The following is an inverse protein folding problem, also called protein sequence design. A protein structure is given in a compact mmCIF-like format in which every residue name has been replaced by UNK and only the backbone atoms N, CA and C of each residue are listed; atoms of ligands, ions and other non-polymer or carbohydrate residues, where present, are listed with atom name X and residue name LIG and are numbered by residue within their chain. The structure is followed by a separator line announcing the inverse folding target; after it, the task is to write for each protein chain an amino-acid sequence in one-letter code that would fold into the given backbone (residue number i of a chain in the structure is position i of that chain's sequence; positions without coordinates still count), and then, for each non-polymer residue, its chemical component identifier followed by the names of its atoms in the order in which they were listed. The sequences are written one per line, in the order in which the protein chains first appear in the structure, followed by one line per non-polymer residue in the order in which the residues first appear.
data_IF_840253169705
#
_entry.id   IF_840253169705
#
_cell.length_a   1.000
_cell.length_b   1.000
_cell.length_c   1.000
_cell.angle_alpha   90.00
_cell.angle_beta   90.00
_cell.angle_gamma   90.00
#
_symmetry.space_group_name_H-M   'P 1'
#
loop_
_entity.id
_entity.type
_entity.pdbx_description
1 polymer ?
#
# COMPACT_ATOMS: atom_id res chain seq x y z
N UNK A 1 -12.42 16.70 4.17
CA UNK A 1 -12.52 15.31 4.69
C UNK A 1 -12.28 14.18 4.23
N UNK A 2 -11.46 13.43 5.04
CA UNK A 2 -10.83 12.54 4.33
C UNK A 2 -11.78 11.22 3.86
N UNK A 3 -11.85 10.76 3.15
CA UNK A 3 -12.19 9.81 2.50
C UNK A 3 -12.13 8.60 3.17
N UNK A 4 -11.34 8.27 4.03
CA UNK A 4 -10.23 7.08 4.56
C UNK A 4 -11.18 6.85 6.12
N UNK A 5 -11.02 5.44 6.25
CA UNK A 5 -11.68 5.60 7.67
C UNK A 5 -10.86 6.21 8.76
N UNK A 6 -11.73 6.65 10.06
CA UNK A 6 -10.96 6.70 10.84
C UNK A 6 -10.43 5.80 12.09
N UNK A 7 -10.84 4.77 11.89
CA UNK A 7 -10.27 3.63 13.00
C UNK A 7 -9.81 2.62 12.17
N UNK A 8 -8.75 2.74 10.99
CA UNK A 8 -8.18 1.67 10.16
C UNK A 8 -6.66 1.69 10.25
N UNK A 9 -6.19 0.71 10.18
CA UNK A 9 -4.68 0.37 10.34
C UNK A 9 -4.65 0.02 8.46
N UNK A 10 -4.11 1.44 7.85
CA UNK A 10 -4.06 1.46 6.06
C UNK A 10 -2.69 0.68 5.58
N UNK A 11 -2.54 -0.04 4.96
CA UNK A 11 -1.83 -0.11 3.83
C UNK A 11 -1.94 -0.85 2.22
N UNK A 12 -0.88 0.08 1.49
CA UNK A 12 -0.99 0.45 0.26
C UNK A 12 0.61 0.10 -0.19
N UNK A 13 -0.08 0.57 -2.20
CA UNK A 13 1.66 1.17 -2.40
C UNK A 13 1.45 1.86 -3.51
N UNK A 14 2.49 2.71 -3.53
CA UNK A 14 2.83 4.13 -4.33
C UNK A 14 3.92 3.69 -5.47
N UNK A 15 3.55 4.11 -6.76
CA UNK A 15 4.57 4.74 -7.07
C UNK A 15 5.62 5.69 -6.72
N UNK A 16 6.99 5.46 -6.41
CA UNK A 16 7.33 6.89 -6.01
C UNK A 16 8.84 6.80 -6.88
N UNK A 17 8.47 8.39 -7.51
CA UNK A 17 8.99 9.02 -8.57
C UNK A 17 10.67 9.32 -8.28
N UNK A 18 10.62 9.48 -6.92
CA UNK A 18 12.42 9.94 -6.48
C UNK A 18 13.33 8.22 -6.76
N UNK A 19 13.01 6.86 -6.13
CA UNK A 19 12.89 6.08 -6.58
C UNK A 19 13.06 5.35 -7.62
N UNK A 20 12.34 5.77 -8.45
CA UNK A 20 11.93 5.28 -9.81
C UNK A 20 11.19 3.77 -9.46
N UNK A 21 10.43 3.68 -8.54
CA UNK A 21 10.03 2.22 -8.48
C UNK A 21 8.77 2.16 -7.10
N UNK A 22 8.25 0.94 -6.75
CA UNK A 22 6.87 0.80 -5.62
C UNK A 22 7.45 0.89 -4.39
N UNK A 23 6.52 1.60 -3.74
CA UNK A 23 6.83 1.74 -2.09
C UNK A 23 5.50 1.32 -1.58
N UNK A 24 5.83 0.43 -0.17
CA UNK A 24 4.87 0.14 0.41
C UNK A 24 4.72 1.22 1.48
N UNK A 25 3.78 1.05 1.85
CA UNK A 25 2.80 3.01 2.29
C UNK A 25 2.28 2.54 3.10
N UNK A 26 1.98 3.17 4.30
CA UNK A 26 0.85 3.07 5.22
C UNK A 26 0.49 4.53 5.70
N UNK A 27 -0.64 5.21 6.13
CA UNK A 27 -1.38 6.51 6.42
C UNK A 27 -1.39 6.70 8.01
N UNK A 28 -0.46 7.80 8.36
CA UNK A 28 -0.08 8.15 9.94
C UNK A 28 -0.98 9.63 9.73
N UNK A 29 -2.11 10.28 10.67
CA UNK A 29 -2.44 11.66 10.64
C UNK A 29 -2.57 11.89 9.32
N UNK A 30 -2.73 11.59 8.21
CA UNK A 30 -3.16 12.11 7.07
C UNK A 30 -1.96 12.09 6.16
N UNK A 31 -0.54 11.66 6.84
CA UNK A 31 0.23 11.21 6.11
C UNK A 31 0.48 9.77 5.86
N UNK A 32 1.28 9.64 3.99
CA UNK A 32 1.68 8.55 3.73
C UNK A 32 3.00 8.40 4.30
N UNK A 33 3.62 7.52 4.74
CA UNK A 33 4.60 6.98 4.90
C UNK A 33 5.10 5.90 4.00
N UNK A 34 6.13 5.60 3.58
CA UNK A 34 7.29 5.02 3.25
C UNK A 34 7.72 4.13 4.53
N UNK A 35 7.18 2.92 4.34
CA UNK A 35 7.52 1.70 5.01
C UNK A 35 8.00 0.86 4.69
N UNK A 36 8.90 0.64 3.17
CA UNK A 36 9.78 0.11 2.43
C UNK A 36 10.72 -0.25 3.21
N UNK A 37 11.31 -2.07 3.42
CA UNK A 37 12.03 -2.33 4.35
C UNK A 37 12.82 -3.67 3.81
N UNK A 38 13.92 -4.00 4.28
CA UNK A 38 14.51 -5.47 3.79
C UNK A 38 13.73 -6.40 4.32
N UNK A 39 13.29 -6.32 5.43
CA UNK A 39 12.45 -7.68 5.64
C UNK A 39 11.00 -7.63 4.97
N UNK A 40 10.68 -5.98 4.66
CA UNK A 40 9.36 -6.07 4.04
C UNK A 40 9.18 -5.34 3.13
N UNK A 41 9.57 -5.88 1.97
CA UNK A 41 9.68 -4.91 0.60
C UNK A 41 8.14 -4.92 -0.32
N UNK A 42 7.41 -5.72 0.30
CA UNK A 42 5.99 -6.11 -0.74
C UNK A 42 4.99 -5.90 0.23
N UNK A 43 4.13 -5.63 0.29
CA UNK A 43 2.60 -5.71 0.77
C UNK A 43 2.34 -7.54 0.84
N UNK A 44 2.98 -8.58 -0.09
CA UNK A 44 2.53 -10.10 0.24
C UNK A 44 3.23 -10.12 1.92
N UNK A 45 4.39 -9.22 1.73
CA UNK A 45 5.62 -9.97 2.80
C UNK A 45 4.77 -9.68 4.36
N UNK A 46 4.44 -8.28 4.69
CA UNK A 46 3.75 -8.04 5.62
C UNK A 46 2.67 -8.65 5.53
N UNK A 47 1.47 -9.05 4.57
CA UNK A 47 0.17 -10.15 4.78
C UNK A 47 0.50 -11.20 5.08
N UNK A 48 1.89 -11.99 5.05
CA UNK A 48 2.49 -13.35 5.77
C UNK A 48 2.98 -13.39 6.84
N UNK A 49 3.26 -12.11 7.83
CA UNK A 49 3.76 -12.14 8.75
C UNK A 49 2.89 -13.05 9.87
N UNK A 50 3.29 -13.01 11.12
CA UNK A 50 2.96 -13.45 12.19
C UNK A 50 1.93 -12.47 12.87
N UNK A 51 2.89 -10.94 12.99
CA UNK A 51 1.44 -9.92 13.29
C UNK A 51 1.86 -8.50 12.72
N UNK A 52 1.15 -8.52 11.19
CA UNK A 52 1.11 -7.80 9.91
C UNK A 52 1.23 -6.10 10.92
N UNK A 53 -0.14 -6.61 11.57
CA UNK A 53 -0.76 -4.85 12.20
C UNK A 53 0.43 -4.33 13.32
N UNK A 54 0.97 -4.87 13.97
CA UNK A 54 1.85 -4.20 15.00
C UNK A 54 3.47 -4.24 13.87
N UNK A 55 3.53 -5.15 13.11
CA UNK A 55 4.83 -4.63 12.04
C UNK A 55 4.47 -3.07 11.24
N UNK A 56 3.03 -3.05 10.69
CA UNK A 56 2.81 -1.50 10.10
C UNK A 56 2.33 -0.41 10.92
N UNK A 57 1.93 -0.82 12.15
CA UNK A 57 1.82 0.45 13.00
C UNK A 57 3.30 0.92 13.75
N UNK A 58 4.49 0.45 14.35
CA UNK A 58 5.56 0.18 14.31
C UNK A 58 6.46 0.50 13.76
N UNK A 59 6.37 0.17 12.07
CA UNK A 59 7.38 0.86 11.44
C UNK A 59 7.29 2.20 10.90
N UNK A 60 8.86 2.48 10.99
CA UNK A 60 9.10 3.84 10.97
C UNK A 60 9.30 3.95 9.25
N UNK A 61 9.34 5.20 9.03
CA UNK A 61 9.16 5.81 7.71
C UNK A 61 9.20 7.53 7.44
N UNK A 62 9.76 7.08 5.86
CA UNK A 62 9.75 8.36 5.56
C UNK A 62 7.94 9.28 4.99
N UNK A 63 8.22 10.21 4.91
CA UNK A 63 6.55 11.01 4.87
C UNK A 63 6.76 11.69 3.29
N UNK A 64 5.96 11.12 2.43
CA UNK A 64 5.77 10.96 0.67
C UNK A 64 4.91 12.32 0.86
N UNK A 65 3.93 12.82 1.59
CA UNK A 65 3.37 14.03 1.33
C UNK A 65 1.75 13.38 2.34
N UNK A 66 0.90 14.23 2.47
CA UNK A 66 -0.90 14.30 2.39
C UNK A 66 -1.57 13.47 1.79
N UNK A 67 -2.27 12.51 1.78
CA UNK A 67 -3.72 11.50 1.18
C UNK A 67 -3.43 12.49 0.36
N UNK A 68 -4.84 13.91 0.63
CA UNK A 68 -5.03 14.71 -0.39
C UNK A 68 -4.36 14.97 -1.29
N UNK A 69 -2.74 15.24 -1.25
CA UNK A 69 -2.14 15.66 -2.26
C UNK A 69 -1.60 14.40 -3.30
N UNK A 70 -1.57 13.18 -2.35
CA UNK A 70 -1.23 12.06 -3.28
C UNK A 70 -2.40 11.77 -4.32
N UNK A 71 -3.54 11.67 -3.50
CA UNK A 71 -4.49 11.35 -4.09
C UNK A 71 -5.08 12.44 -5.47
N UNK A 72 -4.55 13.21 -5.44
CA UNK A 72 -4.79 14.24 -6.65
C UNK A 72 -3.96 14.16 -7.95
N UNK A 73 -2.54 13.68 -7.64
CA UNK A 73 -1.77 13.04 -8.92
C UNK A 73 -2.47 11.91 -9.79
N UNK A 74 -2.29 12.15 -10.98
CA UNK A 74 -2.44 11.39 -12.10
C UNK A 74 -1.54 9.92 -11.74
N UNK A 75 -2.28 9.12 -12.20
CA UNK A 75 -2.08 7.34 -11.71
C UNK A 75 -1.40 7.62 -13.11
N UNK A 76 -0.50 6.77 -13.41
CA UNK A 76 0.86 6.29 -14.43
C UNK A 76 1.46 7.48 -15.02
N UNK A 77 1.20 8.54 -14.42
CA UNK A 77 2.89 9.59 -14.62
C UNK A 77 3.64 9.22 -13.86
N UNK A 78 4.85 8.67 -14.36
CA UNK A 78 6.21 7.85 -13.30
C UNK A 78 6.75 9.17 -13.03
N UNK A 79 6.90 10.39 -13.80
CA UNK A 79 7.73 11.54 -13.22
C UNK A 79 6.46 12.22 -11.50
N UNK A 80 5.72 11.50 -11.07
CA UNK A 80 4.90 11.87 -10.27
C UNK A 80 4.77 10.75 -9.62
N UNK A 81 4.76 10.80 -7.98
CA UNK A 81 4.31 9.63 -6.86
C UNK A 81 2.88 9.37 -6.81
N UNK A 82 2.46 8.69 -7.23
CA UNK A 82 1.17 8.32 -7.63
C UNK A 82 0.40 6.80 -6.84
N UNK A 83 -0.53 6.87 -6.52
CA UNK A 83 -1.51 5.03 -6.30
C UNK A 83 -1.58 4.11 -7.40
N UNK A 84 -0.84 3.23 -6.37
CA UNK A 84 -0.62 1.93 -7.29
C UNK A 84 -1.96 0.76 -6.65
N UNK A 85 -1.85 -0.23 -7.50
CA UNK A 85 -3.14 -0.90 -7.15
C UNK A 85 -1.93 -1.97 -5.15
N UNK A 86 -3.31 -1.95 -4.21
CA UNK A 86 -2.98 -2.42 -3.42
C UNK A 86 -2.36 -3.94 -3.34
N UNK A 87 -2.65 -4.57 -3.75
CA UNK A 87 -1.89 -5.94 -4.49
C UNK A 87 -0.86 -5.73 -5.41
N UNK A 88 0.52 -6.79 -5.30
CA UNK A 88 1.59 -7.17 -6.01
C UNK A 88 1.40 -8.33 -6.07
N UNK A 89 1.84 -9.81 -5.51
CA UNK A 89 2.10 -11.01 -5.56
C UNK A 89 0.97 -11.71 -5.43
N UNK A 90 -0.06 -11.12 -4.84
CA UNK A 90 -1.12 -11.98 -4.11
C UNK A 90 -2.21 -12.74 -5.17
N UNK A 91 -2.41 -13.69 -5.27
CA UNK A 91 -3.87 -14.17 -5.80
C UNK A 91 -4.65 -13.14 -6.00
N UNK A 92 -5.46 -12.84 -7.61
CA UNK A 92 -6.32 -11.86 -7.61
C UNK A 92 -7.42 -12.94 -8.05
N UNK A 93 -8.82 -13.16 -7.28
CA UNK A 93 -9.82 -14.04 -7.66
C UNK A 93 -10.56 -13.03 -8.19
N UNK A 94 -11.63 -13.35 -9.20
CA UNK A 94 -12.85 -13.18 -9.56
C UNK A 94 -13.77 -13.65 -9.45
N UNK A 95 -14.91 -13.28 -8.26
CA UNK A 95 -16.14 -13.96 -7.94
C UNK A 95 -17.07 -13.48 -9.42
N UNK A 96 -16.86 -14.38 -9.75
CA UNK A 96 -17.69 -14.72 -11.43
C UNK A 96 -17.65 -15.89 -11.97
N UNK A 97 -17.10 -16.91 -11.71
CA UNK A 97 -16.99 -18.51 -12.15
C UNK A 97 -17.01 -19.13 -11.42
N UNK A 98 -18.13 -20.11 -11.34
CA UNK A 98 -18.26 -20.98 -10.38
C UNK A 98 -17.27 -22.54 -9.49
N UNK A 99 -16.54 -22.41 -10.23
CA UNK A 99 -15.23 -22.70 -9.66
C UNK A 99 -14.59 -21.83 -8.72
N UNK A 100 -15.12 -21.45 -7.66
CA UNK A 100 -14.54 -20.70 -6.24
C UNK A 100 -14.17 -22.08 -5.68
N UNK A 101 -13.84 -23.21 -5.94
CA UNK A 101 -13.03 -24.59 -5.45
C UNK A 101 -11.43 -24.37 -6.45
N UNK A 102 -11.05 -23.77 -7.18
CA UNK A 102 -10.13 -24.25 -7.77
C UNK A 102 -8.90 -23.53 -7.13
N UNK A 103 -9.22 -22.46 -6.20
CA UNK A 103 -8.34 -22.10 -5.61
C UNK A 103 -7.58 -22.13 -4.25
N UNK A 104 -7.01 -23.89 -4.51
CA UNK A 104 -6.25 -24.36 -2.93
C UNK A 104 -5.37 -25.14 -3.68
#
# INVERSE_FOLDING_TARGET
MSFLPNEALLLGRLWNAAEQGPSVVTVHDGQIVDITSKEASLVRDICEMTDPSDHVKRSDGIVLGSIDAVSARKVGDLGQTHFLAPCDLQAIKSCGVPFAKSMV
#
